data_IF_052057582817
#
_entry.id   IF_052057582817
#
_cell.length_a   1.000
_cell.length_b   1.000
_cell.length_c   1.000
_cell.angle_alpha   90.00
_cell.angle_beta   90.00
_cell.angle_gamma   90.00
#
_symmetry.space_group_name_H-M   'P 1'
#
loop_
_entity.id
_entity.type
_entity.pdbx_description
1 polymer ?
#
# COMPACT_ATOMS: atom_id res chain seq x y z
N UNK A 1 14.49 -62.97 -28.14
CA UNK A 1 15.91 -62.42 -27.42
C UNK A 1 15.87 -61.27 -27.57
N UNK A 2 16.28 -60.22 -26.78
CA UNK A 2 16.00 -59.15 -26.24
C UNK A 2 17.43 -58.47 -27.32
N UNK A 3 17.36 -57.47 -27.04
CA UNK A 3 16.97 -55.98 -26.15
C UNK A 3 16.39 -54.66 -26.27
N UNK A 4 15.50 -53.90 -25.49
CA UNK A 4 15.11 -52.42 -25.72
C UNK A 4 16.38 -51.12 -25.17
N UNK A 5 17.26 -51.63 -25.64
CA UNK A 5 18.37 -50.72 -25.05
C UNK A 5 18.74 -49.33 -26.10
N UNK A 6 17.95 -48.89 -26.58
CA UNK A 6 18.19 -47.47 -27.45
C UNK A 6 17.97 -45.91 -27.04
N UNK A 7 16.83 -45.72 -25.74
CA UNK A 7 16.39 -44.97 -25.53
C UNK A 7 16.97 -44.83 -24.02
N UNK A 8 17.94 -45.75 -23.89
CA UNK A 8 18.37 -45.60 -21.97
C UNK A 8 19.58 -44.80 -21.75
N UNK A 9 19.94 -43.30 -22.55
CA UNK A 9 21.30 -42.82 -22.07
C UNK A 9 21.26 -41.25 -22.53
N UNK A 10 20.44 -40.64 -21.78
CA UNK A 10 20.61 -39.32 -21.34
C UNK A 10 19.87 -39.37 -19.96
N UNK A 11 20.22 -40.03 -19.09
CA UNK A 11 21.34 -39.71 -18.01
C UNK A 11 20.58 -38.56 -17.36
N UNK A 12 19.73 -38.44 -16.55
CA UNK A 12 20.35 -38.42 -15.08
C UNK A 12 20.38 -37.04 -14.60
N UNK A 13 19.65 -36.82 -13.91
CA UNK A 13 19.43 -35.40 -12.61
C UNK A 13 18.04 -34.80 -12.41
N UNK A 14 17.23 -36.19 -12.11
CA UNK A 14 15.56 -36.10 -11.79
C UNK A 14 15.52 -36.31 -10.19
N UNK A 15 16.42 -35.55 -9.36
CA UNK A 15 16.19 -35.79 -7.65
C UNK A 15 16.12 -33.87 -7.67
N UNK A 16 15.48 -34.09 -6.69
CA UNK A 16 15.51 -32.78 -5.56
C UNK A 16 15.23 -31.68 -6.50
N UNK A 17 13.80 -31.32 -6.60
CA UNK A 17 13.23 -29.67 -6.15
C UNK A 17 11.99 -29.68 -5.91
N UNK A 18 12.19 -30.45 -4.64
CA UNK A 18 11.14 -30.03 -3.49
C UNK A 18 11.56 -29.06 -2.76
N UNK A 19 11.42 -27.39 -3.03
CA UNK A 19 11.59 -26.41 -1.86
C UNK A 19 11.59 -25.06 -2.58
N UNK A 20 10.51 -24.95 -3.95
CA UNK A 20 10.57 -23.76 -3.99
C UNK A 20 8.89 -23.20 -4.32
N UNK A 21 8.28 -23.99 -3.28
CA UNK A 21 6.64 -23.04 -3.56
C UNK A 21 6.65 -22.82 -2.02
N UNK A 22 7.38 -22.61 -0.37
CA UNK A 22 7.12 -22.83 0.55
C UNK A 22 7.88 -21.76 1.01
N UNK A 23 8.11 -20.22 0.40
CA UNK A 23 8.35 -18.94 1.07
C UNK A 23 6.96 -17.75 0.68
N UNK A 24 6.16 -17.80 0.90
CA UNK A 24 5.28 -17.40 1.43
C UNK A 24 6.12 -17.06 2.58
N UNK A 25 7.05 -15.72 2.88
CA UNK A 25 7.29 -15.13 3.76
C UNK A 25 6.23 -15.10 4.72
N UNK A 26 6.33 -15.81 5.99
CA UNK A 26 5.91 -16.33 7.35
C UNK A 26 6.85 -14.53 7.95
N UNK A 27 6.07 -13.68 7.53
CA UNK A 27 6.37 -12.44 8.05
C UNK A 27 6.09 -12.53 9.69
N UNK A 28 6.89 -12.92 10.72
CA UNK A 28 6.56 -12.65 11.81
C UNK A 28 5.86 -11.88 12.49
N UNK A 29 4.58 -11.79 12.29
CA UNK A 29 3.64 -11.24 13.12
C UNK A 29 4.18 -10.94 14.63
N UNK A 30 4.63 -9.58 14.94
CA UNK A 30 4.59 -9.56 16.03
C UNK A 30 3.67 -9.11 16.71
N UNK A 31 3.41 -9.95 18.15
CA UNK A 31 1.96 -9.17 18.89
C UNK A 31 2.84 -8.00 20.00
N UNK A 32 1.93 -6.40 19.46
CA UNK A 32 2.22 -5.43 20.01
C UNK A 32 1.09 -4.58 20.80
N UNK A 33 1.06 -4.50 22.07
CA UNK A 33 -0.45 -3.91 22.38
C UNK A 33 -0.78 -2.23 22.74
N UNK A 34 -0.72 -1.48 21.29
CA UNK A 34 -0.88 0.06 21.43
C UNK A 34 -2.39 0.54 21.82
N UNK A 35 -2.28 1.43 23.32
CA UNK A 35 -3.14 1.89 24.06
C UNK A 35 -3.56 0.47 24.86
N UNK A 36 -4.96 0.12 24.41
CA UNK A 36 -5.77 -1.13 25.00
C UNK A 36 -5.83 -1.78 23.90
N UNK A 37 -5.36 -2.06 22.72
CA UNK A 37 -5.17 -2.88 21.98
C UNK A 37 -4.09 -3.18 21.15
N UNK A 38 -4.60 -4.95 21.35
CA UNK A 38 -3.22 -5.94 20.58
C UNK A 38 -3.53 -6.06 19.49
N UNK A 39 -2.64 -5.78 18.89
CA UNK A 39 -2.13 -6.11 17.56
C UNK A 39 -1.61 -7.25 16.65
N UNK A 40 -1.28 -7.52 15.89
CA UNK A 40 -0.29 -8.74 15.32
C UNK A 40 0.07 -7.89 14.26
N UNK A 41 1.05 -7.48 14.43
CA UNK A 41 1.60 -6.76 13.15
C UNK A 41 2.90 -6.84 12.28
N UNK A 42 3.14 -6.94 11.23
CA UNK A 42 4.23 -7.20 10.41
C UNK A 42 5.40 -5.52 10.80
N UNK A 43 5.70 -5.86 11.84
CA UNK A 43 6.49 -4.34 12.12
C UNK A 43 7.74 -4.03 11.15
N UNK A 44 7.98 -4.83 10.22
CA UNK A 44 8.98 -4.33 9.14
C UNK A 44 8.25 -3.16 8.10
N UNK A 45 7.00 -3.36 7.99
CA UNK A 45 6.19 -2.59 7.21
C UNK A 45 5.81 -0.72 8.06
N UNK A 46 6.16 -0.51 9.72
CA UNK A 46 6.14 0.61 10.01
C UNK A 46 7.20 1.14 10.94
N UNK A 47 8.35 1.53 9.85
CA UNK A 47 9.75 1.75 10.48
C UNK A 47 9.82 2.33 11.69
N UNK A 48 8.66 3.15 12.59
CA UNK A 48 9.00 3.86 13.75
C UNK A 48 8.52 2.32 14.93
N UNK A 49 7.65 1.42 14.32
CA UNK A 49 7.59 0.77 15.59
C UNK A 49 8.69 -1.06 15.41
N UNK A 50 9.16 -1.13 14.31
CA UNK A 50 10.48 -1.55 13.85
C UNK A 50 11.37 -1.26 14.90
N UNK A 51 11.55 -0.06 14.79
CA UNK A 51 13.36 0.55 15.79
C UNK A 51 12.10 0.65 17.34
N UNK A 52 10.94 0.77 17.41
CA UNK A 52 10.44 0.65 18.96
C UNK A 52 11.03 -0.75 19.47
N UNK A 53 10.18 -1.50 18.42
CA UNK A 53 10.42 -3.30 18.80
C UNK A 53 11.75 -3.63 19.52
N UNK A 54 12.76 -3.12 18.46
CA UNK A 54 14.14 -3.43 18.48
C UNK A 54 14.77 -2.85 19.63
N UNK A 55 14.35 -1.64 20.00
CA UNK A 55 14.81 -0.84 21.32
C UNK A 55 14.68 -1.34 22.61
N UNK A 56 13.36 -1.89 22.45
CA UNK A 56 12.42 -2.48 23.57
C UNK A 56 13.27 -4.32 24.07
N UNK A 57 13.74 -4.75 22.78
CA UNK A 57 14.04 -6.13 23.10
C UNK A 57 15.62 -5.80 23.55
N UNK A 58 16.54 -5.26 23.06
CA UNK A 58 17.66 -4.74 23.71
C UNK A 58 17.46 -4.15 24.94
N UNK A 59 16.63 -3.56 25.64
CA UNK A 59 16.65 -3.08 26.57
C UNK A 59 16.04 -3.85 28.01
N UNK A 60 15.54 -4.67 27.45
CA UNK A 60 15.24 -5.75 28.36
C UNK A 60 15.64 -7.70 27.89
N UNK A 61 16.72 -7.76 27.83
CA UNK A 61 16.91 -9.17 27.13
C UNK A 61 16.49 -10.41 27.89
N UNK A 62 16.23 -11.35 28.28
CA UNK A 62 15.56 -12.40 28.73
C UNK A 62 13.99 -12.57 29.02
N UNK A 63 13.15 -11.61 28.90
CA UNK A 63 11.81 -11.82 29.29
C UNK A 63 10.59 -11.77 28.34
N UNK A 64 9.94 -12.83 28.59
CA UNK A 64 8.90 -12.26 27.45
C UNK A 64 8.05 -11.08 27.41
N UNK A 65 8.64 -10.53 26.28
CA UNK A 65 8.16 -8.96 26.55
C UNK A 65 6.76 -8.92 25.99
N UNK A 66 6.26 -8.10 27.15
CA UNK A 66 5.05 -7.61 26.42
C UNK A 66 5.33 -6.11 25.94
N UNK A 67 5.09 -6.66 24.51
CA UNK A 67 5.52 -5.16 23.62
C UNK A 67 4.27 -3.86 24.09
N UNK A 68 4.43 -3.10 24.72
CA UNK A 68 3.22 -1.72 25.35
C UNK A 68 3.57 -0.57 24.68
N UNK A 69 2.86 -0.06 23.57
CA UNK A 69 3.22 1.24 23.71
C UNK A 69 1.84 2.22 23.92
N UNK A 70 1.99 3.05 23.94
CA UNK A 70 1.25 4.63 24.19
C UNK A 70 0.00 4.89 22.97
N UNK A 71 -1.46 5.46 23.08
CA UNK A 71 -1.98 4.86 22.17
C UNK A 71 -1.25 6.11 20.94
N UNK A 72 -1.74 5.56 19.85
CA UNK A 72 -1.40 6.29 18.01
C UNK A 72 -2.91 6.78 17.74
N UNK A 73 -3.17 7.77 17.34
CA UNK A 73 -4.33 8.51 16.78
C UNK A 73 -4.38 7.86 15.43
N UNK A 74 -5.74 7.49 15.05
CA UNK A 74 -6.27 6.70 14.02
C UNK A 74 -5.88 5.46 13.55
N UNK A 75 -4.63 4.71 14.47
CA UNK A 75 -3.78 3.72 14.01
C UNK A 75 -4.37 2.60 13.69
N UNK A 76 -5.78 1.85 13.70
CA UNK A 76 -6.39 1.18 13.10
C UNK A 76 -6.61 1.51 11.76
N UNK A 77 -6.69 3.09 11.45
CA UNK A 77 -7.58 3.52 10.01
C UNK A 77 -5.97 3.47 9.06
N UNK A 78 -4.82 3.62 10.10
CA UNK A 78 -3.57 4.04 9.72
C UNK A 78 -2.89 2.40 8.94
N UNK A 79 -3.06 1.48 9.90
CA UNK A 79 -2.77 -0.08 9.18
C UNK A 79 -3.96 -0.30 8.48
N UNK A 80 -5.51 -0.27 8.27
CA UNK A 80 -6.21 -1.02 7.66
C UNK A 80 -5.47 -0.14 6.01
N UNK A 81 -5.16 1.26 5.98
CA UNK A 81 -4.81 1.68 4.70
C UNK A 81 -3.73 1.07 4.05
N UNK A 82 -2.76 1.01 4.69
CA UNK A 82 -1.11 -0.46 4.62
C UNK A 82 -1.84 -1.65 4.13
N UNK A 83 -2.32 -2.11 5.07
CA UNK A 83 -2.79 -3.88 4.47
C UNK A 83 -3.79 -3.74 3.40
N UNK A 84 -4.61 -3.10 3.39
CA UNK A 84 -5.61 -3.34 2.88
C UNK A 84 -6.15 -2.02 1.56
N UNK A 85 -4.94 -1.41 1.49
CA UNK A 85 -4.88 -0.11 0.37
C UNK A 85 -5.71 0.87 0.80
N UNK A 86 -4.82 2.75 0.18
CA UNK A 86 -5.33 3.73 1.30
C UNK A 86 -6.74 4.00 0.90
N UNK A 87 -7.22 3.61 0.27
CA UNK A 87 -8.51 3.83 -0.45
C UNK A 87 -10.16 3.12 0.84
N UNK A 88 -9.22 2.63 1.74
CA UNK A 88 -10.18 2.16 2.95
C UNK A 88 -10.25 3.46 3.64
N UNK A 89 -9.11 4.14 3.95
CA UNK A 89 -9.16 5.77 4.54
C UNK A 89 -10.26 6.35 4.46
N UNK A 90 -11.06 6.36 3.21
CA UNK A 90 -11.99 7.34 2.74
C UNK A 90 -13.15 6.81 3.57
N UNK A 91 -13.25 5.22 3.35
CA UNK A 91 -14.31 4.36 3.81
C UNK A 91 -14.66 4.68 5.06
N UNK A 92 -13.54 4.72 5.98
CA UNK A 92 -13.33 4.91 7.61
C UNK A 92 -13.71 6.54 7.32
N UNK A 93 -13.11 7.33 7.22
CA UNK A 93 -13.24 9.05 7.78
C UNK A 93 -14.36 9.60 7.34
N UNK A 94 -14.97 8.71 6.36
CA UNK A 94 -16.26 9.44 5.83
C UNK A 94 -16.42 10.91 5.33
N UNK A 95 -15.37 11.52 4.96
CA UNK A 95 -15.47 13.12 4.88
C UNK A 95 -14.74 14.90 5.99
N UNK A 96 -14.63 13.28 6.90
CA UNK A 96 -14.11 14.81 8.22
C UNK A 96 -12.79 14.96 7.52
N UNK A 97 -12.52 16.19 6.91
CA UNK A 97 -11.01 16.96 6.90
C UNK A 97 -10.35 17.09 8.14
N UNK A 98 -10.50 17.52 9.63
CA UNK A 98 -9.95 17.14 10.36
C UNK A 98 -8.90 16.25 10.81
N UNK A 99 -9.82 15.15 10.43
CA UNK A 99 -9.56 13.41 10.69
C UNK A 99 -8.59 13.05 9.75
N UNK A 100 -8.13 13.48 8.77
CA UNK A 100 -7.48 13.43 7.57
C UNK A 100 -6.17 13.91 7.68
N UNK A 101 -6.11 15.36 8.39
CA UNK A 101 -4.63 16.09 8.86
C UNK A 101 -4.64 14.88 9.83
N UNK A 102 -5.04 14.85 10.96
CA UNK A 102 -4.37 13.72 12.37
C UNK A 102 -4.08 12.21 11.08
N UNK A 103 -4.87 12.28 10.51
CA UNK A 103 -4.79 10.66 9.50
C UNK A 103 -2.79 10.68 8.94
N UNK A 104 -2.71 11.69 8.44
CA UNK A 104 -1.44 12.36 7.86
C UNK A 104 -0.10 12.76 8.96
N UNK A 105 -0.78 12.81 9.80
CA UNK A 105 0.17 13.21 10.68
C UNK A 105 0.85 11.48 11.44
N UNK A 106 -0.47 11.09 11.81
CA UNK A 106 0.21 9.34 11.63
C UNK A 106 1.16 9.08 11.27
N UNK A 107 1.12 8.76 9.64
CA UNK A 107 1.77 8.30 8.52
C UNK A 107 3.42 8.89 9.02
N UNK A 108 2.88 10.12 9.43
CA UNK A 108 4.59 10.31 9.61
C UNK A 108 5.48 10.20 11.04
N UNK A 109 4.54 10.35 11.75
CA UNK A 109 4.74 9.85 12.73
C UNK A 109 5.77 8.30 13.00
N UNK A 110 4.64 7.14 12.42
CA UNK A 110 4.90 6.13 11.86
C UNK A 110 6.12 5.79 11.20
N UNK A 111 6.60 7.18 10.55
CA UNK A 111 7.79 7.31 9.87
C UNK A 111 6.96 6.09 7.68
N UNK A 112 5.63 5.97 7.52
CA UNK A 112 5.23 5.27 6.77
C UNK A 112 5.29 6.18 5.56
N UNK A 113 6.36 5.40 4.68
CA UNK A 113 6.23 5.86 3.02
C UNK A 113 4.93 5.92 2.23
N UNK A 114 3.65 6.65 2.34
CA UNK A 114 2.77 6.69 1.66
C UNK A 114 2.70 6.94 0.13
N UNK A 115 3.82 7.70 0.12
CA UNK A 115 4.04 7.93 -1.87
C UNK A 115 4.71 7.10 -2.50
N UNK A 116 5.32 5.68 -1.83
CA UNK A 116 5.82 4.96 -2.27
C UNK A 116 7.25 5.67 -2.90
N UNK A 117 7.85 6.66 -2.67
CA UNK A 117 8.59 7.77 -3.48
C UNK A 117 7.84 8.38 -4.84
N UNK A 118 6.75 7.67 -5.04
CA UNK A 118 5.91 8.30 -5.95
C UNK A 118 5.95 9.84 -6.54
N UNK A 119 6.08 10.60 -7.98
CA UNK A 119 5.74 11.84 -8.18
C UNK A 119 4.59 11.92 -8.61
N UNK A 120 4.13 13.66 -8.52
CA UNK A 120 3.32 13.82 -8.72
C UNK A 120 1.96 13.11 -10.28
N UNK A 121 3.24 13.31 -11.20
CA UNK A 121 3.19 12.71 -12.36
C UNK A 121 2.64 11.29 -12.48
N UNK A 122 3.57 10.87 -11.88
CA UNK A 122 3.54 9.12 -11.27
C UNK A 122 1.95 8.92 -11.01
N UNK A 123 1.51 9.56 -9.37
CA UNK A 123 0.38 9.76 -9.09
C UNK A 123 -0.86 9.93 -9.87
N UNK A 124 -1.01 11.07 -10.77
CA UNK A 124 -1.89 11.48 -11.54
C UNK A 124 -1.76 10.07 -12.83
N UNK A 125 -1.02 9.46 -13.18
CA UNK A 125 -1.50 8.44 -14.42
C UNK A 125 -2.00 7.61 -13.42
N UNK A 126 -1.43 7.02 -12.18
CA UNK A 126 -2.57 6.06 -11.29
C UNK A 126 -3.95 6.66 -11.20
N UNK A 127 -3.95 7.59 -11.30
CA UNK A 127 -5.55 8.46 -11.07
C UNK A 127 -6.30 7.69 -11.99
N UNK A 128 -5.80 7.80 -14.08
CA UNK A 128 -6.31 8.09 -15.38
C UNK A 128 -6.33 6.63 -15.06
N UNK A 129 -5.46 5.45 -14.15
CA UNK A 129 -6.00 3.67 -14.44
C UNK A 129 -7.15 3.06 -14.52
N UNK A 130 -8.25 4.31 -13.89
CA UNK A 130 -9.31 3.99 -13.88
C UNK A 130 -10.31 3.93 -15.74
N UNK A 131 -9.45 4.38 -16.22
CA UNK A 131 -10.19 4.74 -17.73
C UNK A 131 -10.28 3.39 -18.66
N UNK A 132 -11.15 2.81 -18.77
CA UNK A 132 -10.80 1.74 -19.77
C UNK A 132 -10.35 2.39 -20.45
N UNK A 133 -9.68 1.28 -21.42
CA UNK A 133 -8.70 1.06 -22.30
C UNK A 133 -8.50 0.23 -23.31
N UNK A 134 -9.27 0.41 -24.84
CA UNK A 134 -9.74 -0.04 -25.59
C UNK A 134 -7.91 -0.49 -26.61
N UNK A 135 -7.68 -2.39 -26.42
CA UNK A 135 -6.34 -2.91 -27.21
C UNK A 135 -6.89 -3.36 -28.36
N UNK A 136 -6.32 -2.82 -29.35
CA UNK A 136 -6.26 -3.15 -30.67
C UNK A 136 -5.35 -4.66 -31.29
N UNK A 137 -5.82 -5.35 -31.08
CA UNK A 137 -5.32 -6.72 -31.00
C UNK A 137 -6.04 -7.22 -32.73
N UNK A 138 -5.01 -7.26 -33.88
CA UNK A 138 -5.58 -7.25 -35.15
C UNK A 138 -6.69 -8.18 -35.71
N UNK A 139 -7.70 -8.56 -34.76
CA UNK A 139 -8.85 -9.02 -34.63
C UNK A 139 -10.04 -8.87 -34.03
N UNK A 140 -9.80 -7.41 -33.20
CA UNK A 140 -11.58 -6.82 -32.63
C UNK A 140 -10.51 -5.96 -31.35
N UNK A 141 -11.10 -4.73 -31.39
CA UNK A 141 -10.99 -3.89 -30.08
C UNK A 141 -12.14 -4.48 -29.14
N UNK A 142 -10.68 -4.67 -28.31
CA UNK A 142 -10.98 -5.30 -26.94
C UNK A 142 -11.25 -4.25 -25.51
N UNK A 143 -12.26 -3.97 -25.25
CA UNK A 143 -12.15 -3.04 -24.08
C UNK A 143 -10.98 -3.82 -22.54
N UNK A 144 -10.32 -3.25 -22.32
CA UNK A 144 -9.90 -3.28 -20.69
C UNK A 144 -9.98 -2.81 -19.58
N UNK A 145 -11.27 -3.42 -19.32
CA UNK A 145 -11.44 -2.30 -17.41
C UNK A 145 -10.38 -1.89 -17.08
N UNK A 146 -10.53 -0.39 -16.72
CA UNK A 146 -9.71 0.31 -15.84
C UNK A 146 -9.47 -0.14 -14.65
N UNK A 147 -8.59 -0.35 -13.86
CA UNK A 147 -8.44 -0.69 -12.49
C UNK A 147 -8.62 0.75 -11.12
N UNK A 148 -10.08 0.50 -10.67
CA UNK A 148 -10.74 1.46 -9.86
C UNK A 148 -10.06 1.51 -8.56
N UNK A 149 -9.60 0.44 -8.46
CA UNK A 149 -8.76 0.20 -7.33
C UNK A 149 -7.57 0.87 -6.88
N UNK A 150 -7.02 0.86 -8.36
CA UNK A 150 -5.26 1.72 -8.12
C UNK A 150 -5.84 3.47 -7.65
N UNK A 151 -6.39 3.19 -8.71
CA UNK A 151 -7.12 4.90 -8.88
C UNK A 151 -7.27 5.40 -7.91
N UNK A 152 -8.32 4.79 -6.86
CA UNK A 152 -8.75 5.17 -5.22
C UNK A 152 -7.52 5.06 -4.51
N UNK A 153 -6.64 4.50 -4.46
CA UNK A 153 -4.91 4.42 -3.19
C UNK A 153 -4.56 5.55 -3.96
N UNK A 154 -4.53 5.82 -5.13
CA UNK A 154 -3.70 7.21 -5.76
C UNK A 154 -4.06 8.38 -5.00
N UNK A 155 -5.70 8.62 -5.41
CA UNK A 155 -6.80 9.55 -4.63
C UNK A 155 -5.90 9.82 -2.89
N UNK A 156 -5.83 8.92 -2.34
CA UNK A 156 -5.50 8.99 -1.02
C UNK A 156 -3.79 9.44 -1.14
N UNK A 157 -3.18 8.93 -2.04
CA UNK A 157 -1.68 9.91 -2.00
C UNK A 157 -1.63 10.94 -2.25
N UNK A 158 -2.33 11.52 -3.63
CA UNK A 158 -2.64 13.17 -3.76
C UNK A 158 -3.16 13.73 -2.61
N UNK A 159 -4.18 13.27 -1.84
CA UNK A 159 -4.44 14.06 -0.55
C UNK A 159 -3.08 13.70 0.32
N UNK A 160 -2.79 12.94 0.69
CA UNK A 160 -1.51 12.94 1.18
C UNK A 160 -0.15 14.28 0.92
N UNK A 161 -0.38 13.97 -0.43
CA UNK A 161 0.69 15.00 -0.81
C UNK A 161 0.33 16.35 -1.11
N UNK A 162 -1.00 16.81 -1.16
CA UNK A 162 -1.89 18.05 -0.65
C UNK A 162 -1.41 18.26 1.02
N UNK A 163 -1.89 17.46 1.69
CA UNK A 163 -1.66 18.09 3.31
C UNK A 163 -0.54 18.18 3.34
N UNK A 164 0.18 17.89 3.26
CA UNK A 164 1.91 17.55 3.26
C UNK A 164 2.28 18.90 2.81
N UNK A 165 1.46 19.64 1.75
CA UNK A 165 2.24 20.60 1.33
C UNK A 165 4.16 20.28 0.81
N UNK A 166 4.71 19.11 0.57
CA UNK A 166 5.62 18.93 0.40
C UNK A 166 5.63 18.62 -1.77
N UNK A 167 6.22 19.72 -2.08
CA UNK A 167 6.08 19.70 -3.46
C UNK A 167 7.77 19.95 -3.91
N UNK A 168 8.13 19.12 -5.02
CA UNK A 168 9.12 19.01 -5.67
C UNK A 168 9.42 20.21 -6.35
N UNK A 169 8.75 20.97 -7.19
CA UNK A 169 9.09 21.87 -7.98
C UNK A 169 8.11 23.32 -7.26
N UNK A 170 7.78 23.91 -6.80
CA UNK A 170 7.09 24.97 -6.27
C UNK A 170 6.09 25.36 -7.13
N UNK A 171 6.58 25.71 -8.85
CA UNK A 171 5.97 26.26 -9.81
C UNK A 171 5.04 25.49 -10.34
N UNK A 172 5.66 24.25 -10.82
CA UNK A 172 5.04 23.59 -11.68
C UNK A 172 3.98 22.67 -10.83
N UNK A 173 4.14 22.37 -9.53
CA UNK A 173 3.23 20.97 -9.01
C UNK A 173 1.69 21.53 -8.68
N UNK A 174 1.59 22.49 -8.50
CA UNK A 174 0.51 23.39 -8.18
C UNK A 174 -0.47 22.94 -9.24
N UNK A 175 -0.49 23.32 -10.49
CA UNK A 175 -1.12 23.57 -11.72
C UNK A 175 -0.68 21.62 -12.00
N UNK A 176 -0.21 20.45 -11.45
CA UNK A 176 -0.10 19.42 -11.50
C UNK A 176 -1.48 18.86 -10.72
N UNK A 177 -1.01 19.26 -9.33
CA UNK A 177 -2.00 19.50 -8.17
C UNK A 177 -3.31 19.56 -8.72
N UNK A 178 -3.47 20.52 -8.96
CA UNK A 178 -4.96 21.33 -9.66
C UNK A 178 -5.86 20.56 -10.43
N UNK A 179 -4.91 19.69 -11.41
CA UNK A 179 -5.53 18.94 -12.39
C UNK A 179 -5.76 17.33 -12.22
N UNK A 180 -5.06 17.06 -11.27
CA UNK A 180 -5.00 16.26 -10.31
C UNK A 180 -6.69 16.07 -9.42
N UNK A 181 -6.51 16.85 -8.83
CA UNK A 181 -8.26 17.22 -8.19
C UNK A 181 -9.34 17.50 -9.19
N UNK A 182 -9.05 17.98 -10.41
CA UNK A 182 -10.20 18.62 -11.08
C UNK A 182 -10.50 17.57 -11.61
N UNK A 183 -9.59 16.05 -12.26
CA UNK A 183 -9.58 14.91 -12.45
C UNK A 183 -10.70 14.07 -11.51
N UNK A 184 -10.64 14.06 -10.35
CA UNK A 184 -10.60 13.54 -9.08
C UNK A 184 -12.17 13.88 -8.91
N UNK A 185 -13.09 15.36 -9.07
CA UNK A 185 -14.28 15.81 -8.87
C UNK A 185 -15.09 15.43 -10.34
N UNK A 186 -14.41 15.49 -11.40
CA UNK A 186 -15.47 15.05 -12.92
C UNK A 186 -15.58 13.44 -12.78
N UNK A 187 -14.87 12.90 -12.26
CA UNK A 187 -15.09 11.20 -12.43
C UNK A 187 -15.92 10.25 -11.51
N UNK A 188 -16.96 10.89 -11.43
CA UNK A 188 -18.07 10.61 -9.91
C UNK A 188 -18.13 8.84 -9.95
N UNK A 189 -18.36 8.25 -11.50
CA UNK A 189 -18.30 6.91 -11.36
C UNK A 189 -17.20 6.49 -11.17
N UNK A 190 -15.65 6.78 -10.59
CA UNK A 190 -15.24 6.24 -9.75
C UNK A 190 -14.90 6.93 -8.32
N UNK A 191 -14.85 7.90 -8.11
CA UNK A 191 -14.71 8.88 -7.06
C UNK A 191 -16.00 8.87 -6.46
N UNK A 192 -16.23 8.45 -5.03
CA UNK A 192 -17.32 8.88 -4.50
C UNK A 192 -17.52 10.21 -3.98
N UNK A 193 -18.80 10.75 -3.29
CA UNK A 193 -19.11 12.03 -3.14
C UNK A 193 -17.56 12.10 -1.74
N UNK A 194 -17.98 11.23 -0.94
CA UNK A 194 -17.15 11.70 0.47
C UNK A 194 -15.75 11.96 -0.14
N UNK A 195 -15.05 10.88 -0.96
CA UNK A 195 -13.48 10.88 -1.54
C UNK A 195 -13.02 12.60 -2.33
N UNK A 196 -14.36 13.05 -2.93
CA UNK A 196 -14.41 14.05 -3.66
C UNK A 196 -14.26 15.88 -3.07
N UNK A 197 -15.04 15.34 -1.87
CA UNK A 197 -15.48 16.62 -0.75
C UNK A 197 -14.20 16.54 0.03
N UNK A 198 -13.14 15.58 0.22
CA UNK A 198 -11.79 15.92 0.72
C UNK A 198 -10.71 16.69 0.13
N UNK A 199 -10.43 15.97 -1.13
CA UNK A 199 -9.11 16.19 -1.91
C UNK A 199 -10.29 17.18 -2.89
#
# INVERSE_FOLDING_TARGET
>A
MLPDDLYSKLAEGAESTKAASAMESLSEKTPLKIGDTVYKLDVSKIPYLAAFVKFQRLSRPGDDLDLVHGDIALFDVALKGLESGYRQCFRCLRGNISQYHTLCETYDFLRVDVLRGQSIDTIFADLKACKTDYKFDYQRPRAVKGDKTQARDAAFRLLFLIIRGKFSDEKKDPAKVYNAVLFIVSHSATFKPATRFVV
#
